data_IF_230992294761
#
_entry.id   IF_230992294761
#
_cell.length_a   1.000
_cell.length_b   1.000
_cell.length_c   1.000
_cell.angle_alpha   90.00
_cell.angle_beta   90.00
_cell.angle_gamma   90.00
#
_symmetry.space_group_name_H-M   'P 1'
#
loop_
_entity.id
_entity.type
_entity.pdbx_description
1 polymer ?
#
# COMPACT_ATOMS: atom_id res chain seq x y z
N UNK A 1 -12.93 15.34 15.32
CA UNK A 1 -11.88 15.65 13.91
C UNK A 1 -12.72 14.53 12.79
N UNK A 2 -13.75 13.61 13.03
CA UNK A 2 -14.62 12.74 12.60
C UNK A 2 -14.85 13.34 11.14
N UNK A 3 -15.73 14.43 10.99
CA UNK A 3 -16.66 14.63 10.05
C UNK A 3 -16.10 16.10 9.47
N UNK A 4 -15.14 16.35 9.58
CA UNK A 4 -14.18 17.54 8.84
C UNK A 4 -13.59 17.28 7.25
N UNK A 5 -13.44 15.98 7.85
CA UNK A 5 -11.80 15.59 6.43
C UNK A 5 -13.52 15.54 5.29
N UNK A 6 -14.28 14.07 5.63
CA UNK A 6 -15.44 14.19 4.26
C UNK A 6 -15.86 15.72 3.51
N UNK A 7 -15.78 16.61 4.46
CA UNK A 7 -16.30 17.91 3.99
C UNK A 7 -15.05 18.51 3.04
N UNK A 8 -13.78 18.49 3.85
CA UNK A 8 -12.33 19.36 3.13
C UNK A 8 -12.41 18.16 1.86
N UNK A 9 -12.53 16.90 2.20
CA UNK A 9 -12.50 15.91 0.50
C UNK A 9 -13.53 17.02 -0.56
N UNK A 10 -14.73 17.40 -0.14
CA UNK A 10 -15.98 17.45 -1.22
C UNK A 10 -14.90 18.73 -2.11
N UNK A 11 -14.32 20.13 -1.00
CA UNK A 11 -14.20 20.67 -1.72
C UNK A 11 -12.84 21.38 -1.86
N UNK A 12 -12.51 19.89 -2.17
CA UNK A 12 -11.43 19.35 -3.48
C UNK A 12 -11.78 18.49 -4.32
N UNK A 13 -12.43 19.85 -5.22
CA UNK A 13 -13.57 19.11 -6.68
C UNK A 13 -13.01 20.91 -8.49
N UNK A 14 -13.09 20.04 -9.04
CA UNK A 14 -12.60 20.81 -9.73
C UNK A 14 -14.16 21.78 -10.14
N UNK A 15 -13.32 23.30 -10.20
CA UNK A 15 -14.58 24.17 -10.58
C UNK A 15 -14.38 24.71 -12.29
N UNK A 16 -15.44 24.67 -12.76
CA UNK A 16 -15.34 24.70 -14.59
C UNK A 16 -14.69 26.16 -14.67
N UNK A 17 -15.18 27.20 -13.92
CA UNK A 17 -14.84 28.46 -14.33
C UNK A 17 -13.75 28.80 -13.86
N UNK A 18 -12.90 28.09 -13.08
CA UNK A 18 -11.48 28.21 -12.47
C UNK A 18 -10.64 27.18 -13.22
N UNK A 19 -11.10 26.65 -14.89
CA UNK A 19 -9.98 25.99 -15.11
C UNK A 19 -9.83 27.17 -16.35
N UNK A 20 -10.26 27.93 -16.51
CA UNK A 20 -10.36 28.83 -17.80
C UNK A 20 -8.72 29.66 -17.56
N UNK A 21 -8.57 30.86 -18.23
CA UNK A 21 -7.61 31.94 -18.00
C UNK A 21 -7.76 33.29 -17.81
N UNK A 22 -9.29 33.33 -17.91
CA UNK A 22 -10.00 34.09 -17.90
C UNK A 22 -11.51 33.65 -16.81
N UNK A 23 -10.97 33.10 -15.92
CA UNK A 23 -11.27 32.69 -14.31
C UNK A 23 -12.43 34.20 -14.01
N UNK A 24 -14.02 33.87 -14.21
CA UNK A 24 -14.70 35.28 -13.34
C UNK A 24 -14.57 34.87 -11.82
N UNK A 25 -14.73 36.26 -11.01
CA UNK A 25 -14.47 36.11 -9.63
C UNK A 25 -15.86 35.96 -9.04
N UNK A 26 -16.97 35.81 -9.93
CA UNK A 26 -18.47 35.42 -9.50
C UNK A 26 -18.46 33.88 -9.10
N UNK A 27 -17.16 32.93 -9.61
CA UNK A 27 -16.89 31.37 -9.79
C UNK A 27 -17.12 31.43 -7.89
N UNK A 28 -16.29 31.81 -7.42
CA UNK A 28 -16.13 31.63 -6.00
C UNK A 28 -17.08 32.66 -5.00
N UNK A 29 -18.01 32.89 -5.64
CA UNK A 29 -19.02 33.87 -4.62
C UNK A 29 -19.97 32.28 -3.67
N UNK A 30 -19.98 32.45 -2.32
CA UNK A 30 -20.96 31.42 -1.97
C UNK A 30 -19.74 30.45 -1.27
N UNK A 31 -18.39 30.44 -1.45
CA UNK A 31 -17.25 29.18 -1.17
C UNK A 31 -16.45 29.83 -0.16
N UNK A 32 -16.72 28.47 0.86
CA UNK A 32 -16.60 28.87 2.48
C UNK A 32 -14.63 28.97 1.93
N UNK A 33 -14.19 29.39 3.36
CA UNK A 33 -12.80 29.57 3.29
C UNK A 33 -11.88 28.26 3.09
N UNK A 34 -12.33 26.79 3.60
CA UNK A 34 -11.65 25.26 3.15
C UNK A 34 -12.12 25.30 1.66
N UNK A 35 -12.94 25.90 0.80
CA UNK A 35 -13.09 25.49 -0.34
C UNK A 35 -12.06 26.65 -1.46
N UNK A 36 -12.33 27.76 -0.67
CA UNK A 36 -11.33 28.76 -1.12
C UNK A 36 -10.01 28.46 -1.20
N UNK A 37 -9.86 27.95 -0.05
CA UNK A 37 -8.26 26.81 -0.10
C UNK A 37 -7.70 26.09 -1.11
N UNK A 38 -8.99 24.75 -0.81
CA UNK A 38 -9.02 23.85 -1.93
C UNK A 38 -8.84 24.31 -3.17
N UNK A 39 -9.58 25.15 -3.82
CA UNK A 39 -9.26 26.19 -5.38
C UNK A 39 -7.90 26.29 -5.49
N UNK A 40 -7.83 27.08 -4.25
CA UNK A 40 -6.49 27.95 -4.56
C UNK A 40 -4.92 26.80 -5.15
N UNK A 41 -5.43 25.61 -4.23
CA UNK A 41 -3.83 24.34 -3.97
C UNK A 41 -4.47 23.68 -5.13
N UNK A 42 -5.85 23.62 -5.43
CA UNK A 42 -6.00 22.73 -6.89
C UNK A 42 -5.28 22.46 -8.22
N UNK A 43 -4.44 21.76 -8.40
CA UNK A 43 -3.70 21.10 -9.72
C UNK A 43 -4.30 21.31 -11.01
N UNK A 44 -5.65 21.32 -10.88
CA UNK A 44 -6.59 21.12 -12.17
C UNK A 44 -7.46 22.35 -12.55
N UNK A 45 -6.90 23.88 -11.87
CA UNK A 45 -7.36 25.16 -12.34
C UNK A 45 -6.28 25.57 -12.97
N UNK A 46 -6.54 26.41 -13.72
CA UNK A 46 -5.40 27.61 -14.39
C UNK A 46 -4.74 28.04 -13.21
N UNK A 47 -3.46 28.76 -13.93
CA UNK A 47 -2.64 29.65 -13.22
C UNK A 47 -3.75 30.59 -12.17
N UNK A 48 -4.16 31.40 -13.40
CA UNK A 48 -4.98 32.68 -13.34
C UNK A 48 -6.06 31.96 -12.31
N UNK A 49 -7.06 31.19 -12.48
CA UNK A 49 -7.74 30.38 -11.27
C UNK A 49 -7.53 30.26 -10.05
N UNK A 50 -5.87 29.71 -9.79
CA UNK A 50 -5.78 29.40 -8.65
C UNK A 50 -5.02 30.63 -7.82
N UNK A 51 -4.81 31.24 -8.55
CA UNK A 51 -4.13 33.14 -7.74
C UNK A 51 -5.32 33.65 -7.73
N UNK A 52 -6.87 33.84 -8.29
CA UNK A 52 -8.07 34.42 -8.03
C UNK A 52 -8.46 33.80 -6.99
N UNK A 53 -8.47 32.59 -6.35
CA UNK A 53 -8.83 31.52 -5.23
C UNK A 53 -8.05 32.16 -4.28
N UNK A 54 -6.64 32.30 -4.28
CA UNK A 54 -5.77 32.46 -3.38
C UNK A 54 -5.85 33.97 -2.87
N UNK A 55 -6.40 34.81 -3.94
CA UNK A 55 -6.28 36.53 -3.28
C UNK A 55 -7.57 36.46 -2.05
N UNK A 56 -8.81 35.45 -2.22
CA UNK A 56 -9.31 35.43 -1.45
C UNK A 56 -9.25 34.46 -0.80
N UNK A 57 -8.57 33.81 -0.71
CA UNK A 57 -8.59 32.50 0.50
C UNK A 57 -7.78 33.35 1.97
N UNK A 58 -8.11 32.60 2.82
CA UNK A 58 -7.56 32.91 4.28
C UNK A 58 -5.77 32.36 4.30
N UNK A 59 -4.91 32.77 4.92
CA UNK A 59 -3.80 32.64 4.72
C UNK A 59 -3.67 31.32 5.41
N UNK A 60 -2.46 30.58 4.39
CA UNK A 60 -1.96 29.07 4.94
C UNK A 60 -2.85 28.13 3.87
N UNK A 61 -2.19 27.02 3.87
CA UNK A 61 -2.22 25.87 3.00
C UNK A 61 -3.70 24.84 3.18
N UNK A 62 -4.24 24.38 2.02
CA UNK A 62 -5.47 23.00 2.27
C UNK A 62 -4.80 22.50 2.88
N UNK A 63 -5.25 21.51 3.97
CA UNK A 63 -4.36 20.50 4.26
C UNK A 63 -5.96 19.22 4.17
N UNK A 64 -5.50 17.98 4.08
CA UNK A 64 -6.43 17.07 4.48
C UNK A 64 -5.52 15.94 5.15
N UNK A 65 -6.44 15.40 6.38
CA UNK A 65 -5.72 14.23 7.29
C UNK A 65 -7.19 13.15 7.33
N UNK A 66 -6.56 12.16 6.58
CA UNK A 66 -7.93 11.14 6.24
C UNK A 66 -7.42 10.39 7.73
N UNK A 67 -8.65 10.25 9.07
CA UNK A 67 -8.20 9.44 9.94
C UNK A 67 -8.30 8.27 9.97
N UNK A 68 -6.71 7.83 10.77
CA UNK A 68 -6.35 6.26 10.40
C UNK A 68 -7.23 5.15 11.64
N UNK A 69 -6.16 4.33 11.63
CA UNK A 69 -7.12 3.08 12.39
C UNK A 69 -6.15 2.78 13.84
N UNK A 70 -5.32 3.58 13.75
CA UNK A 70 -4.36 3.41 15.29
C UNK A 70 -5.53 4.90 16.37
N UNK A 71 -5.22 4.71 17.48
CA UNK A 71 -5.45 5.61 18.07
C UNK A 71 -4.31 5.49 19.81
N UNK A 72 -3.68 6.49 20.20
CA UNK A 72 -3.09 6.80 20.85
C UNK A 72 -3.17 5.86 21.89
N UNK A 73 -4.42 5.08 22.75
CA UNK A 73 -4.63 4.42 23.66
C UNK A 73 -3.97 2.87 23.00
N UNK A 74 -4.33 2.79 22.09
CA UNK A 74 -3.85 1.12 21.31
C UNK A 74 -2.60 1.09 21.12
N UNK A 75 -1.36 2.11 20.70
CA UNK A 75 -0.03 2.21 20.98
C UNK A 75 0.88 1.81 22.95
N UNK A 76 -0.04 2.11 23.61
CA UNK A 76 0.04 1.34 24.65
C UNK A 76 0.29 0.03 24.67
N UNK A 77 -0.03 -0.55 23.67
CA UNK A 77 0.22 -2.02 24.01
C UNK A 77 1.77 -2.73 23.54
N UNK A 78 1.99 -1.29 22.69
CA UNK A 78 3.38 -1.45 22.09
C UNK A 78 3.80 -2.38 20.94
N UNK A 79 4.88 -3.38 20.80
CA UNK A 79 5.53 -4.50 20.03
C UNK A 79 3.95 -5.28 19.65
N UNK A 80 2.87 -5.49 21.00
CA UNK A 80 2.22 -6.78 20.69
C UNK A 80 1.26 -6.55 19.83
N UNK A 81 0.98 -5.06 19.88
CA UNK A 81 -0.08 -4.96 18.82
C UNK A 81 -0.10 -5.17 17.28
N UNK A 82 1.19 -5.16 16.99
CA UNK A 82 1.92 -5.50 15.54
C UNK A 82 2.36 -7.24 15.66
N UNK A 83 2.49 -7.30 16.11
CA UNK A 83 3.70 -8.69 16.55
C UNK A 83 3.25 -9.76 16.80
N UNK A 84 1.90 -9.75 17.58
CA UNK A 84 0.87 -10.39 18.65
C UNK A 84 0.68 -11.70 17.33
N UNK A 85 -0.05 -12.72 18.24
CA UNK A 85 -0.98 -13.79 18.16
C UNK A 85 -1.85 -13.49 16.32
N UNK A 86 -2.18 -12.46 16.13
CA UNK A 86 -3.11 -11.92 14.93
C UNK A 86 -2.00 -12.44 13.67
N UNK A 87 -0.96 -11.95 13.82
CA UNK A 87 0.30 -12.11 12.49
C UNK A 87 0.57 -13.57 12.60
N UNK A 88 0.73 -14.25 13.82
CA UNK A 88 1.15 -15.49 14.21
C UNK A 88 0.02 -16.25 13.20
N UNK A 89 -0.85 -16.12 13.50
CA UNK A 89 -2.23 -17.06 12.94
C UNK A 89 -2.21 -16.44 10.85
N UNK A 90 -2.08 -15.31 10.89
CA UNK A 90 -2.21 -14.94 9.37
C UNK A 90 -0.95 -16.02 8.54
N UNK A 91 0.26 -16.23 9.32
CA UNK A 91 1.23 -17.09 8.61
C UNK A 91 0.80 -18.28 8.53
N UNK A 92 0.88 -19.27 9.92
CA UNK A 92 0.21 -20.29 9.96
C UNK A 92 -0.52 -20.73 8.82
N UNK A 93 -1.82 -19.59 9.20
CA UNK A 93 -2.92 -20.33 7.99
C UNK A 93 -2.72 -20.54 6.57
N UNK A 94 -1.70 -19.84 6.35
CA UNK A 94 -1.27 -19.34 5.09
C UNK A 94 -0.32 -20.54 4.34
N UNK A 95 0.79 -20.79 5.61
CA UNK A 95 1.54 -22.30 5.51
C UNK A 95 0.25 -23.56 5.46
N UNK A 96 -0.24 -23.83 5.96
CA UNK A 96 -1.24 -24.64 6.30
C UNK A 96 -2.02 -25.02 4.73
N UNK A 97 -2.56 -24.05 4.59
CA UNK A 97 -3.14 -23.53 3.30
C UNK A 97 -2.20 -24.54 2.31
N UNK A 98 -1.09 -23.98 2.16
CA UNK A 98 -0.01 -24.58 0.92
C UNK A 98 0.60 -26.30 1.26
N UNK A 99 0.61 -26.43 2.67
CA UNK A 99 0.52 -28.03 3.35
C UNK A 99 -0.16 -29.35 2.79
N UNK A 100 -1.71 -28.60 2.78
CA UNK A 100 -3.10 -28.98 2.05
C UNK A 100 -2.76 -29.72 1.07
N UNK A 101 -3.02 -28.03 0.48
CA UNK A 101 -2.67 -28.62 -1.28
C UNK A 101 -1.80 -29.22 -1.71
N UNK A 102 -0.20 -29.21 -1.06
CA UNK A 102 1.00 -30.20 -1.68
C UNK A 102 0.34 -31.61 -1.30
N UNK A 103 -0.54 -31.93 -0.07
CA UNK A 103 -0.53 -33.05 0.14
C UNK A 103 -1.73 -33.63 -0.30
N UNK A 104 -2.28 -32.99 -1.03
CA UNK A 104 -3.47 -32.69 -2.19
C UNK A 104 -3.08 -33.28 -3.69
N UNK A 105 -2.33 -33.11 -3.56
CA UNK A 105 -1.21 -33.10 -4.63
C UNK A 105 -0.77 -34.21 -4.77
N UNK A 106 0.21 -34.89 -3.92
CA UNK A 106 0.88 -35.96 -3.51
C UNK A 106 -0.02 -37.13 -3.71
N UNK A 107 -1.58 -37.19 -2.95
CA UNK A 107 -2.25 -38.10 -2.83
C UNK A 107 -2.67 -38.29 -4.26
N UNK A 108 -3.12 -37.42 -5.10
CA UNK A 108 -3.63 -36.93 -6.61
C UNK A 108 -2.22 -37.95 -7.28
N UNK A 109 -1.06 -38.07 -6.95
CA UNK A 109 -0.01 -38.31 -7.88
C UNK A 109 0.12 -39.83 -7.41
N UNK A 110 0.02 -39.97 -6.26
CA UNK A 110 0.14 -41.71 -6.00
C UNK A 110 -0.91 -42.48 -6.15
N UNK A 111 -2.14 -41.85 -6.02
CA UNK A 111 -3.49 -42.45 -6.45
C UNK A 111 -3.50 -42.69 -7.80
N UNK A 112 -2.73 -42.43 -8.94
CA UNK A 112 -2.92 -42.75 -10.45
C UNK A 112 -1.72 -44.04 -10.84
N UNK A 113 -2.21 -45.16 -10.08
CA UNK A 113 -1.59 -46.49 -10.63
C UNK A 113 -1.63 -46.58 -12.30
N UNK A 114 -0.39 -46.63 -12.67
CA UNK A 114 0.02 -47.21 -14.07
C UNK A 114 -0.48 -48.82 -14.18
N UNK A 115 -1.27 -49.45 -14.62
CA UNK A 115 -1.01 -50.85 -15.26
C UNK A 115 -0.49 -50.49 -16.63
N UNK A 116 0.41 -51.19 -16.70
CA UNK A 116 0.88 -51.34 -17.85
C UNK A 116 0.83 -52.85 -18.59
N UNK A 117 -0.47 -52.86 -19.40
CA UNK A 117 -0.74 -54.21 -19.77
C UNK A 117 0.37 -54.04 -21.27
N UNK A 118 0.61 -55.16 -21.83
CA UNK A 118 1.44 -55.44 -22.74
C UNK A 118 1.52 -54.71 -24.47
N UNK A 119 -0.49 -54.93 -24.23
CA UNK A 119 -0.71 -54.48 -25.71
C UNK A 119 -1.71 -53.13 -25.67
N UNK A 120 -1.95 -52.68 -24.53
CA UNK A 120 -3.17 -51.55 -24.33
C UNK A 120 -2.43 -50.56 -22.92
N UNK A 121 -1.80 -49.42 -22.93
CA UNK A 121 -1.59 -48.84 -22.38
C UNK A 121 -3.29 -48.26 -21.28
N UNK A 122 -3.66 -48.59 -20.55
CA UNK A 122 -4.76 -48.54 -20.01
C UNK A 122 -4.36 -47.62 -18.75
N UNK A 123 -4.86 -46.41 -18.27
CA UNK A 123 -4.47 -45.93 -16.97
C UNK A 123 -5.55 -45.79 -16.48
N UNK A 124 -5.28 -47.23 -15.19
CA UNK A 124 -6.50 -47.40 -14.11
C UNK A 124 -6.23 -46.96 -12.99
N UNK A 125 -7.71 -45.99 -13.08
CA UNK A 125 -7.24 -44.53 -11.67
C UNK A 125 -8.46 -45.29 -10.57
N UNK A 126 -7.76 -45.99 -9.48
CA UNK A 126 -8.00 -45.37 -8.47
C UNK A 126 -9.10 -47.03 -7.89
N UNK A 127 -9.40 -47.18 -6.57
CA UNK A 127 -10.26 -48.18 -6.17
C UNK A 127 -11.59 -48.06 -6.49
N UNK A 128 -11.95 -49.68 -6.71
CA UNK A 128 -13.17 -49.99 -7.12
C UNK A 128 -14.67 -49.58 -6.15
N UNK A 129 -14.03 -49.91 -4.79
CA UNK A 129 -15.08 -49.40 -3.74
C UNK A 129 -14.95 -48.15 -2.91
N UNK A 130 -13.76 -47.18 -3.09
CA UNK A 130 -13.86 -45.70 -2.13
C UNK A 130 -14.89 -44.84 -2.62
N UNK A 131 -15.81 -44.55 -2.01
CA UNK A 131 -16.82 -43.39 -2.29
C UNK A 131 -15.80 -41.88 -2.28
N UNK A 132 -15.76 -41.64 -3.84
CA UNK A 132 -15.15 -40.68 -3.94
C UNK A 132 -15.44 -39.33 -3.56
N UNK A 133 -16.87 -39.11 -3.70
CA UNK A 133 -17.70 -38.25 -3.53
C UNK A 133 -16.72 -38.08 -2.12
N UNK A 134 -16.71 -38.84 -1.02
CA UNK A 134 -16.58 -38.27 0.30
C UNK A 134 -15.24 -37.78 0.09
N UNK A 135 -14.60 -38.22 -0.45
CA UNK A 135 -13.01 -38.07 -0.09
C UNK A 135 -12.72 -36.44 -0.34
N UNK A 136 -13.35 -36.58 -1.49
CA UNK A 136 -13.54 -35.22 -2.47
C UNK A 136 -14.17 -33.73 -1.92
N UNK A 137 -15.43 -34.18 -0.82
CA UNK A 137 -15.78 -33.08 0.41
C UNK A 137 -14.73 -33.08 1.13
N UNK A 138 -14.63 -34.20 1.80
CA UNK A 138 -13.39 -33.65 3.25
C UNK A 138 -11.95 -33.46 2.55
N UNK A 139 -11.54 -33.13 1.25
CA UNK A 139 -10.48 -32.63 0.92
C UNK A 139 -10.54 -31.04 0.72
N UNK A 140 -11.62 -30.58 -0.31
CA UNK A 140 -12.23 -29.84 -0.35
C UNK A 140 -12.38 -28.81 1.14
N UNK A 141 -12.74 -29.42 1.90
CA UNK A 141 -13.40 -28.75 2.92
C UNK A 141 -12.24 -28.18 3.92
N UNK A 142 -10.99 -29.39 3.74
CA UNK A 142 -9.37 -28.59 4.29
C UNK A 142 -8.76 -28.18 3.80
N UNK A 143 -8.58 -27.62 2.10
CA UNK A 143 -8.06 -26.83 1.85
C UNK A 143 -9.15 -25.68 2.21
N UNK A 144 -10.31 -25.40 2.09
CA UNK A 144 -11.43 -24.23 1.92
C UNK A 144 -10.74 -23.76 3.17
N UNK A 145 -11.07 -24.84 4.63
CA UNK A 145 -10.99 -24.31 5.60
C UNK A 145 -9.53 -23.26 6.28
N UNK A 146 -8.26 -23.01 5.43
CA UNK A 146 -7.38 -22.57 6.21
C UNK A 146 -7.06 -21.27 5.26
N UNK A 147 -7.76 -21.07 4.24
CA UNK A 147 -7.96 -20.31 2.97
C UNK A 147 -9.04 -18.93 3.41
N UNK A 148 -9.80 -19.51 4.06
CA UNK A 148 -10.89 -18.61 4.45
C UNK A 148 -10.52 -18.20 5.78
N UNK A 149 -9.90 -19.39 6.83
CA UNK A 149 -8.79 -18.71 8.48
C UNK A 149 -8.56 -17.07 7.87
N UNK A 150 -7.47 -17.41 6.74
CA UNK A 150 -6.63 -16.67 6.18
C UNK A 150 -7.17 -15.66 5.48
N UNK A 151 -8.33 -15.82 4.70
CA UNK A 151 -8.50 -14.91 4.27
C UNK A 151 -9.15 -13.89 5.03
N UNK A 152 -9.90 -14.46 6.40
CA UNK A 152 -10.84 -13.64 7.44
C UNK A 152 -9.94 -12.61 8.02
N UNK A 153 -8.83 -13.87 8.62
CA UNK A 153 -8.00 -12.75 9.64
C UNK A 153 -6.63 -11.94 8.96
N UNK A 154 -6.67 -11.57 7.80
CA UNK A 154 -6.30 -11.33 6.62
C UNK A 154 -7.27 -9.60 6.33
N UNK A 155 -8.15 -10.13 6.08
CA UNK A 155 -9.73 -9.03 6.07
C UNK A 155 -9.79 -8.30 7.37
N UNK A 156 -10.26 -8.98 8.26
CA UNK A 156 -10.58 -8.49 9.41
C UNK A 156 -9.58 -7.36 10.51
N UNK A 157 -8.03 -7.73 10.08
CA UNK A 157 -6.95 -7.14 10.74
C UNK A 157 -7.49 -5.27 11.22
N UNK A 158 -7.83 -5.33 12.67
CA UNK A 158 -8.07 -4.35 12.84
C UNK A 158 -7.64 -2.84 12.71
N UNK A 159 -5.84 -2.53 13.47
CA UNK A 159 -5.36 -1.96 13.64
C UNK A 159 -4.29 -1.78 12.99
N UNK A 160 -3.88 -2.08 11.17
CA UNK A 160 -2.97 -1.87 10.89
C UNK A 160 -2.58 -0.08 10.79
N UNK A 161 -1.26 0.24 11.33
CA UNK A 161 -0.80 1.58 10.95
C UNK A 161 -0.64 1.38 9.49
N UNK A 162 -0.86 3.00 9.18
CA UNK A 162 -0.34 3.58 7.86
C UNK A 162 1.48 4.16 8.08
N UNK A 163 1.62 3.78 6.95
CA UNK A 163 3.42 3.87 6.76
C UNK A 163 3.09 4.32 5.50
N UNK A 164 3.66 5.71 5.38
CA UNK A 164 4.58 6.59 3.97
C UNK A 164 5.81 6.20 3.75
N UNK A 165 5.86 5.73 2.64
CA UNK A 165 7.73 4.83 3.04
C UNK A 165 8.04 5.81 1.42
N UNK A 166 8.71 6.92 1.76
CA UNK A 166 9.53 7.82 0.87
C UNK A 166 10.46 6.88 0.39
N UNK A 167 11.09 6.96 -0.91
CA UNK A 167 12.24 6.05 -1.30
C UNK A 167 12.76 7.02 -3.04
N UNK A 168 13.68 6.54 -3.49
CA UNK A 168 13.84 6.89 -4.47
C UNK A 168 13.34 5.62 -5.40
N UNK A 169 12.84 5.98 -7.09
CA UNK A 169 12.54 4.84 -7.73
C UNK A 169 13.85 4.19 -8.81
N UNK A 170 13.10 3.51 -9.49
CA UNK A 170 14.33 2.84 -10.41
C UNK A 170 15.72 2.55 -10.37
N UNK A 171 16.56 2.31 -9.19
CA UNK A 171 17.47 1.24 -9.25
C UNK A 171 17.20 -0.08 -8.50
N UNK A 172 17.15 -0.69 -9.12
CA UNK A 172 17.19 -1.86 -9.07
C UNK A 172 17.96 -2.14 -8.07
N UNK A 173 19.07 -1.92 -7.93
CA UNK A 173 20.43 -2.16 -7.02
C UNK A 173 20.10 -1.83 -5.68
N UNK A 174 19.06 -1.25 -5.55
CA UNK A 174 18.50 -0.64 -4.18
C UNK A 174 17.09 -0.76 -4.13
N UNK A 175 16.27 -1.50 -5.39
CA UNK A 175 14.84 -2.01 -4.94
C UNK A 175 14.78 -3.13 -3.99
N UNK A 176 15.66 -4.17 -4.87
CA UNK A 176 15.27 -5.33 -4.71
C UNK A 176 15.79 -5.82 -2.91
N UNK A 177 16.84 -5.27 -2.23
CA UNK A 177 16.64 -5.10 -0.55
C UNK A 177 15.79 -4.60 0.29
N UNK A 178 15.15 -3.26 -0.28
CA UNK A 178 13.92 -2.33 -0.15
C UNK A 178 12.98 -3.27 0.25
N UNK A 179 12.65 -3.68 -0.81
CA UNK A 179 11.13 -5.39 -1.05
C UNK A 179 11.52 -6.16 -0.06
N UNK A 180 12.58 -6.51 -0.04
CA UNK A 180 13.28 -8.14 1.42
C UNK A 180 12.43 -7.00 2.28
N UNK A 181 13.01 -5.31 2.85
CA UNK A 181 12.96 -4.80 4.33
C UNK A 181 11.48 -4.54 4.48
N UNK A 182 10.68 -4.07 3.09
CA UNK A 182 9.23 -4.11 3.19
C UNK A 182 8.60 -5.07 3.77
N UNK A 183 8.67 -6.60 3.53
CA UNK A 183 8.20 -8.01 3.74
C UNK A 183 8.46 -7.66 4.89
N UNK A 184 9.86 -8.02 5.28
CA UNK A 184 10.67 -8.80 6.38
C UNK A 184 9.80 -7.81 7.63
N UNK A 185 10.22 -6.82 7.63
CA UNK A 185 10.49 -5.34 8.75
C UNK A 185 9.10 -4.71 8.93
N UNK A 186 8.50 -4.08 7.89
CA UNK A 186 7.96 -3.10 7.76
C UNK A 186 6.59 -3.46 7.67
N UNK A 187 6.00 -4.34 6.81
CA UNK A 187 4.56 -4.77 6.44
C UNK A 187 4.07 -5.70 7.62
N UNK A 188 4.65 -6.25 9.06
CA UNK A 188 3.96 -6.12 10.34
C UNK A 188 3.39 -5.07 10.76
N UNK A 189 3.92 -3.48 10.80
CA UNK A 189 3.34 -2.52 11.02
C UNK A 189 1.74 -2.02 10.51
N UNK A 190 1.93 -2.18 9.53
CA UNK A 190 0.45 -2.37 8.60
C UNK A 190 0.26 -2.16 6.93
N UNK A 191 -0.20 -1.07 6.43
CA UNK A 191 -0.45 -0.45 4.85
C UNK A 191 0.90 0.06 4.83
N UNK A 192 2.07 -0.72 3.66
CA UNK A 192 2.41 0.66 3.62
C UNK A 192 2.51 1.29 2.25
N UNK A 193 2.33 3.04 1.92
CA UNK A 193 1.87 3.30 1.00
C UNK A 193 3.32 4.14 0.28
N UNK A 194 3.46 4.04 -1.32
CA UNK A 194 4.50 4.88 -1.17
C UNK A 194 4.36 4.92 -3.16
N UNK A 195 4.87 6.47 -3.41
CA UNK A 195 4.58 7.10 -4.90
C UNK A 195 5.83 7.09 -5.57
N UNK A 196 5.50 6.32 -6.86
CA UNK A 196 5.53 5.75 -7.83
C UNK A 196 6.34 7.00 -8.65
N UNK A 197 7.59 7.32 -8.74
CA UNK A 197 8.43 8.61 -9.14
C UNK A 197 8.68 8.86 -10.88
N UNK A 198 8.15 7.64 -11.21
CA UNK A 198 8.56 7.37 -12.77
C UNK A 198 6.83 7.72 -13.62
N UNK A 199 7.02 8.10 -15.09
CA UNK A 199 6.17 7.56 -16.33
C UNK A 199 6.51 6.27 -16.18
N UNK A 200 5.80 5.29 -15.33
CA UNK A 200 5.91 3.70 -15.96
C UNK A 200 4.77 3.82 -17.00
N UNK A 201 5.60 3.56 -18.16
CA UNK A 201 4.95 2.95 -19.32
C UNK A 201 3.88 1.35 -18.89
N UNK A 202 2.82 2.08 -18.89
CA UNK A 202 2.17 1.37 -18.85
C UNK A 202 1.98 0.02 -19.21
N UNK A 203 2.34 -1.38 -18.08
CA UNK A 203 2.74 -2.63 -19.22
C UNK A 203 1.63 -2.73 -19.62
N UNK A 204 0.82 -2.80 -20.79
CA UNK A 204 -0.57 -3.08 -21.39
C UNK A 204 -0.26 -4.39 -21.14
N UNK A 205 0.49 -5.06 -21.46
CA UNK A 205 0.95 -6.56 -21.51
C UNK A 205 0.89 -7.35 -20.11
N UNK A 206 1.02 -6.69 -19.02
CA UNK A 206 1.86 -7.42 -17.71
C UNK A 206 0.70 -8.34 -17.18
N UNK A 207 -0.57 -8.27 -17.57
CA UNK A 207 -1.86 -9.17 -17.17
C UNK A 207 -1.80 -10.27 -18.05
N UNK A 208 -0.67 -10.60 -19.58
CA UNK A 208 -0.41 -11.46 -20.48
C UNK A 208 0.40 -12.72 -20.07
N UNK A 209 1.42 -11.74 -19.11
CA UNK A 209 2.98 -12.52 -18.36
C UNK A 209 2.03 -13.05 -16.87
N UNK A 210 1.01 -12.14 -16.52
CA UNK A 210 0.72 -13.29 -15.39
C UNK A 210 -0.29 -14.26 -16.10
N UNK A 211 -0.84 -14.01 -17.10
CA UNK A 211 -1.88 -15.22 -17.95
C UNK A 211 -1.11 -15.90 -18.10
N UNK A 212 -0.05 -16.55 -19.05
CA UNK A 212 1.21 -17.08 -18.95
C UNK A 212 1.85 -18.18 -18.27
N UNK A 213 2.50 -17.12 -16.62
CA UNK A 213 2.60 -17.74 -15.54
C UNK A 213 1.89 -18.29 -15.12
N UNK A 214 0.42 -17.75 -14.89
CA UNK A 214 -0.42 -19.25 -14.72
C UNK A 214 -0.96 -19.97 -15.15
N UNK A 215 -0.83 -20.67 -16.58
CA UNK A 215 -0.53 -21.53 -17.65
C UNK A 215 0.10 -22.85 -16.46
N UNK A 216 1.66 -22.24 -15.88
CA UNK A 216 2.62 -23.10 -15.66
C UNK A 216 1.78 -23.68 -14.11
N UNK A 217 0.60 -23.04 -13.44
CA UNK A 217 0.69 -23.39 -12.24
C UNK A 217 -1.05 -23.29 -12.49
N UNK A 218 -2.00 -24.45 -12.33
CA UNK A 218 -3.45 -24.95 -12.36
C UNK A 218 -4.09 -23.99 -11.14
N UNK A 219 -3.68 -23.62 -10.62
CA UNK A 219 -4.53 -22.88 -9.31
C UNK A 219 -4.38 -21.79 -9.53
N UNK A 220 -3.11 -20.70 -10.32
CA UNK A 220 -3.04 -19.40 -10.89
C UNK A 220 -4.06 -19.34 -12.08
N UNK A 221 -4.25 -20.42 -12.88
CA UNK A 221 -4.93 -20.24 -14.16
C UNK A 221 -6.43 -20.39 -13.58
N UNK A 222 -6.78 -21.16 -12.30
CA UNK A 222 -7.77 -21.09 -11.68
C UNK A 222 -8.48 -19.97 -11.34
N UNK A 223 -7.53 -19.11 -10.35
CA UNK A 223 -7.64 -17.65 -9.70
C UNK A 223 -7.66 -16.78 -10.77
N UNK A 224 -6.81 -16.83 -12.32
CA UNK A 224 -7.31 -15.89 -12.84
C UNK A 224 -8.74 -16.12 -13.83
N UNK A 225 -9.09 -17.38 -14.38
CA UNK A 225 -9.80 -17.46 -15.28
C UNK A 225 -10.94 -17.47 -14.10
N UNK A 226 -11.47 -17.38 -12.87
CA UNK A 226 -12.44 -17.13 -12.14
C UNK A 226 -12.33 -15.27 -11.71
N UNK A 227 -11.24 -15.21 -11.35
CA UNK A 227 -10.86 -13.85 -10.73
C UNK A 227 -10.89 -12.39 -11.90
N UNK A 228 -10.23 -12.39 -12.91
CA UNK A 228 -10.34 -11.99 -14.12
C UNK A 228 -11.19 -11.13 -14.52
N UNK A 229 -12.45 -12.06 -14.58
CA UNK A 229 -13.53 -10.94 -14.65
C UNK A 229 -14.13 -10.21 -13.26
N UNK A 230 -14.10 -10.80 -12.59
CA UNK A 230 -14.54 -9.84 -11.09
C UNK A 230 -13.75 -8.94 -11.25
N UNK A 231 -11.99 -9.12 -11.14
CA UNK A 231 -11.34 -7.51 -11.51
C UNK A 231 -11.76 -6.64 -12.68
N UNK A 232 -11.94 -7.29 -14.08
CA UNK A 232 -12.42 -6.45 -14.95
C UNK A 232 -13.82 -5.60 -14.71
N UNK A 233 -14.83 -6.68 -14.19
CA UNK A 233 -15.93 -5.43 -13.60
C UNK A 233 -15.91 -4.91 -12.66
N UNK A 234 -15.11 -4.75 -11.60
CA UNK A 234 -14.83 -3.72 -10.71
C UNK A 234 -13.91 -2.66 -10.90
N UNK A 235 -12.70 -2.67 -11.95
CA UNK A 235 -11.87 -1.83 -12.35
C UNK A 235 -12.73 -1.34 -13.47
N UNK A 236 -14.15 -2.08 -14.35
CA UNK A 236 -14.74 -0.48 -15.28
C UNK A 236 -15.87 0.58 -14.11
N UNK A 237 -16.04 -0.01 -12.81
CA UNK A 237 -16.92 0.80 -11.92
C UNK A 237 -15.92 1.75 -10.93
N UNK A 238 -14.98 1.14 -10.80
CA UNK A 238 -13.80 1.87 -9.88
C UNK A 238 -12.34 1.46 -10.13
N UNK A 239 -11.31 2.02 -11.55
CA UNK A 239 -10.69 2.12 -11.62
C UNK A 239 -9.55 2.35 -10.59
N UNK A 240 -9.22 2.66 -9.44
CA UNK A 240 -9.17 3.00 -7.92
C UNK A 240 -9.04 1.92 -6.74
N UNK A 241 -10.15 1.11 -7.18
CA UNK A 241 -10.49 0.25 -5.98
C UNK A 241 -9.18 -1.17 -6.21
N UNK A 242 -9.33 -1.43 -7.10
CA UNK A 242 -7.76 -2.50 -7.17
C UNK A 242 -6.99 -2.60 -8.09
N UNK A 243 -5.49 -2.52 -7.51
CA UNK A 243 -4.37 -2.32 -8.35
C UNK A 243 -4.08 -0.69 -7.85
N UNK A 244 -2.55 -0.56 -8.08
CA UNK A 244 -1.69 0.75 -8.23
C UNK A 244 -2.81 1.86 -8.62
N UNK A 245 -2.74 2.17 -6.94
CA UNK A 245 -4.02 4.00 -7.14
C UNK A 245 -2.84 4.48 -8.57
N UNK A 246 -3.94 5.38 -9.01
CA UNK A 246 -3.65 6.49 -9.91
C UNK A 246 -4.32 7.99 -9.44
N UNK A 247 -3.52 9.00 -9.85
CA UNK A 247 -4.32 10.00 -9.27
C UNK A 247 -3.95 10.98 -10.07
N UNK A 248 -4.46 11.54 -11.40
CA UNK A 248 -4.52 12.76 -12.33
C UNK A 248 -5.11 13.78 -12.21
N UNK A 249 -6.23 13.77 -11.14
CA UNK A 249 -6.81 14.93 -11.41
C UNK A 249 -7.38 14.53 -10.05
N UNK A 250 -8.91 15.85 -9.52
CA UNK A 250 -8.86 15.73 -8.22
C UNK A 250 -10.32 14.85 -7.88
N UNK A 251 -10.44 13.97 -8.79
CA UNK A 251 -11.96 12.89 -8.53
C UNK A 251 -10.96 11.96 -8.05
N UNK A 252 -9.86 11.73 -9.07
CA UNK A 252 -8.83 10.56 -8.29
C UNK A 252 -8.23 10.91 -6.98
N UNK A 253 -7.47 12.19 -6.93
CA UNK A 253 -7.25 12.37 -5.65
C UNK A 253 -8.44 12.20 -4.35
N UNK A 254 -9.25 12.73 -4.67
CA UNK A 254 -11.00 12.15 -3.32
C UNK A 254 -10.69 10.17 -3.52
N UNK A 255 -10.72 9.80 -4.74
CA UNK A 255 -11.16 8.06 -4.41
C UNK A 255 -9.83 7.76 -3.67
N UNK A 256 -8.54 8.26 -3.89
CA UNK A 256 -7.33 7.78 -3.35
C UNK A 256 -7.48 7.83 -1.77
N UNK A 257 -7.84 9.30 -1.29
CA UNK A 257 -7.79 9.79 0.34
C UNK A 257 -9.45 8.56 0.93
N UNK A 258 -10.24 8.53 0.26
CA UNK A 258 -11.42 7.41 0.22
C UNK A 258 -11.02 6.05 0.42
N UNK A 259 -10.04 5.48 -0.27
CA UNK A 259 -9.37 4.83 -0.29
C UNK A 259 -8.32 4.11 0.68
N UNK A 260 -7.70 5.19 1.60
CA UNK A 260 -6.94 5.81 2.70
C UNK A 260 -7.57 5.18 4.20
N UNK A 261 -9.13 5.38 4.03
CA UNK A 261 -9.84 4.59 5.01
C UNK A 261 -10.88 3.54 5.00
N UNK A 262 -10.33 2.88 3.42
CA UNK A 262 -11.20 1.74 3.50
C UNK A 262 -10.18 0.93 4.14
N UNK A 263 -9.99 0.67 5.46
CA UNK A 263 -9.23 -0.48 6.01
C UNK A 263 -9.23 -2.18 5.57
N UNK A 264 -10.18 -2.15 4.91
CA UNK A 264 -10.79 -3.62 4.39
C UNK A 264 -10.29 -4.14 3.21
N UNK A 265 -10.38 -3.28 2.01
CA UNK A 265 -9.73 -2.90 0.85
C UNK A 265 -8.16 -3.27 0.89
N UNK A 266 -7.58 -2.48 1.84
CA UNK A 266 -6.25 -2.12 2.03
C UNK A 266 -5.91 -3.29 2.59
N UNK A 267 -6.17 -4.30 3.46
CA UNK A 267 -5.63 -5.26 4.18
C UNK A 267 -5.94 -6.23 2.79
N UNK A 268 -6.69 -6.79 2.10
CA UNK A 268 -6.73 -7.53 1.20
C UNK A 268 -5.70 -7.49 0.43
N UNK A 269 -5.47 -6.20 -0.35
CA UNK A 269 -4.97 -5.97 -1.60
C UNK A 269 -3.04 -6.34 -0.60
N UNK A 270 -2.95 -5.78 0.48
CA UNK A 270 -2.15 -5.64 1.17
C UNK A 270 -1.32 -7.39 1.00
N UNK A 271 -2.59 -8.25 1.59
CA UNK A 271 -2.74 -9.53 2.02
C UNK A 271 -2.30 -10.38 0.05
N UNK A 272 -2.72 -9.92 -0.58
CA UNK A 272 -2.82 -10.16 -1.75
C UNK A 272 -1.68 -9.57 -3.12
N UNK A 273 -0.76 -8.71 -2.49
CA UNK A 273 0.42 -8.18 -2.65
C UNK A 273 1.94 -8.98 -2.20
N UNK A 274 2.55 -9.56 -2.92
CA UNK A 274 3.53 -10.12 -1.64
C UNK A 274 4.73 -9.21 -2.27
N UNK A 275 4.75 -8.62 -3.01
CA UNK A 275 6.12 -7.86 -2.84
C UNK A 275 6.33 -6.25 -3.06
N UNK A 276 5.22 -5.30 -3.15
CA UNK A 276 5.53 -4.34 -3.10
C UNK A 276 4.51 -3.42 -2.14
N UNK A 277 5.14 -2.40 -1.56
CA UNK A 277 4.21 -1.31 -1.01
C UNK A 277 2.49 -1.12 -1.82
N UNK A 278 1.55 -0.73 -1.11
CA UNK A 278 0.81 0.15 -1.83
C UNK A 278 1.08 1.00 -2.83
N UNK A 279 1.33 0.95 -4.07
CA UNK A 279 2.14 1.97 -5.37
C UNK A 279 0.81 3.04 -5.71
N UNK A 280 1.29 4.41 -5.51
CA UNK A 280 0.24 5.49 -5.82
C UNK A 280 1.13 6.05 -6.60
N UNK A 281 0.56 5.69 -7.97
CA UNK A 281 1.08 6.54 -9.27
C UNK A 281 0.07 8.28 -9.43
N UNK A 282 0.77 9.39 -9.26
CA UNK A 282 0.71 10.56 -9.56
C UNK A 282 1.36 11.43 -10.92
N UNK A 283 0.87 11.84 -11.69
CA UNK A 283 1.36 13.09 -12.13
C UNK A 283 1.99 14.35 -11.20
N UNK A 284 2.93 15.13 -12.40
CA UNK A 284 3.30 15.99 -12.11
C UNK A 284 2.82 17.14 -11.58
N UNK A 285 1.71 17.30 -11.85
CA UNK A 285 0.82 18.27 -10.92
C UNK A 285 0.32 18.11 -10.00
N UNK A 286 0.19 16.44 -9.45
CA UNK A 286 -1.02 16.20 -8.44
C UNK A 286 0.00 15.53 -7.12
N UNK A 287 1.57 14.93 -7.52
CA UNK A 287 2.55 14.35 -6.78
C UNK A 287 2.54 15.16 -5.21
N UNK A 288 2.97 16.67 -5.17
CA UNK A 288 3.01 17.09 -4.21
C UNK A 288 1.40 17.28 -3.05
N UNK A 289 -0.18 17.14 -3.66
CA UNK A 289 -0.82 17.44 -2.74
C UNK A 289 -1.07 15.69 -2.48
N UNK A 290 -0.70 14.70 -3.14
CA UNK A 290 -0.62 13.47 -2.40
C UNK A 290 0.76 13.16 -1.58
N UNK A 291 1.84 13.87 -1.81
CA UNK A 291 3.06 13.48 -0.10
C UNK A 291 1.92 13.86 0.68
N UNK A 292 1.69 15.23 0.56
CA UNK A 292 0.86 16.02 1.43
C UNK A 292 -0.44 15.50 2.15
N UNK A 293 -1.33 14.69 1.65
CA UNK A 293 -2.07 13.89 2.25
C UNK A 293 -1.45 13.07 3.04
N UNK A 294 -0.81 11.94 2.56
CA UNK A 294 -0.20 10.93 3.18
C UNK A 294 1.01 11.68 4.45
N UNK A 295 1.67 12.82 3.94
CA UNK A 295 2.24 13.08 5.61
C UNK A 295 1.28 13.27 6.70
N UNK A 296 -0.45 14.14 5.97
CA UNK A 296 -1.40 14.30 7.37
C UNK A 296 -1.77 13.31 7.71
N UNK A 297 -2.46 11.96 6.62
CA UNK A 297 -2.87 10.68 6.70
C UNK A 297 -1.69 9.69 7.01
N UNK A 298 -0.59 9.70 7.29
CA UNK A 298 0.47 8.35 7.95
C UNK A 298 0.38 8.44 9.48
N UNK A 299 0.20 7.37 9.64
CA UNK A 299 0.49 7.11 11.14
C UNK A 299 2.44 7.02 11.41
N UNK A 300 3.10 7.18 10.89
CA UNK A 300 4.56 7.19 10.38
C UNK A 300 5.03 7.47 9.08
N UNK A 301 5.95 7.80 9.23
CA UNK A 301 6.48 8.59 7.49
C UNK A 301 8.14 7.34 8.07
N UNK A 302 8.21 6.58 6.85
CA UNK A 302 9.76 6.35 6.70
C UNK A 302 10.19 6.50 5.46
N UNK A 303 11.58 7.58 5.72
CA UNK A 303 12.16 7.67 4.84
C UNK A 303 13.02 6.90 4.26
N UNK A 304 13.61 6.53 3.03
CA UNK A 304 14.80 5.95 2.55
C UNK A 304 15.57 6.67 2.16
N UNK A 305 16.99 6.75 2.39
CA UNK A 305 17.80 7.66 2.61
C UNK A 305 19.66 6.83 1.73
N UNK A 306 19.02 5.84 1.12
CA UNK A 306 19.85 4.71 0.29
C UNK A 306 20.70 5.81 -0.90
N UNK A 307 19.80 6.37 -1.00
CA UNK A 307 20.26 7.63 -1.82
C UNK A 307 19.49 8.96 -2.42
N UNK A 308 20.18 10.10 -2.09
CA UNK A 308 19.42 11.51 -1.93
C UNK A 308 19.38 12.37 -3.42
N UNK A 309 18.13 11.92 -3.72
CA UNK A 309 17.37 12.59 -4.98
C UNK A 309 17.34 13.92 -4.71
N UNK A 310 17.02 15.22 -5.82
CA UNK A 310 15.95 16.56 -5.78
C UNK A 310 14.82 16.43 -5.35
N UNK A 311 13.91 15.34 -5.72
CA UNK A 311 12.70 15.30 -5.00
C UNK A 311 12.67 14.64 -3.50
N UNK A 312 13.63 13.71 -3.01
CA UNK A 312 14.26 13.53 -1.92
C UNK A 312 14.56 14.39 -1.38
N UNK A 313 15.02 15.24 -1.62
CA UNK A 313 15.57 16.55 -1.04
C UNK A 313 14.87 17.63 -0.84
N UNK A 314 13.84 18.08 -1.56
CA UNK A 314 12.80 18.66 -1.14
C UNK A 314 11.62 17.80 -0.26
N UNK A 315 11.09 16.63 -0.05
CA UNK A 315 10.84 15.54 0.76
C UNK A 315 11.40 15.97 2.05
N UNK A 316 12.70 15.92 1.96
CA UNK A 316 13.33 16.17 3.24
C UNK A 316 12.94 17.83 3.65
N UNK A 317 13.37 18.40 3.18
CA UNK A 317 12.98 20.30 3.30
C UNK A 317 11.56 20.26 3.57
N UNK A 318 9.71 19.51 2.84
CA UNK A 318 9.04 19.97 3.27
C UNK A 318 8.73 19.32 5.29
N UNK A 319 9.50 17.92 5.34
CA UNK A 319 9.80 17.77 6.49
C UNK A 319 10.13 18.58 7.86
N UNK A 320 11.45 19.14 7.96
CA UNK A 320 11.68 20.28 8.28
C UNK A 320 11.01 21.67 8.36
N UNK A 321 10.40 21.88 7.61
CA UNK A 321 9.82 22.99 7.12
C UNK A 321 8.05 22.67 8.10
N UNK A 322 7.44 21.56 7.77
CA UNK A 322 6.37 21.44 8.79
C UNK A 322 6.42 20.12 9.98
N UNK A 323 7.41 20.77 10.66
CA UNK A 323 8.08 20.36 11.88
C UNK A 323 8.27 18.49 11.68
N UNK A 324 7.86 17.81 11.17
CA UNK A 324 7.34 16.43 10.55
C UNK A 324 8.36 15.55 11.25
N UNK A 325 9.64 15.78 11.91
CA UNK A 325 11.00 15.25 11.39
C UNK A 325 10.25 13.91 13.04
N UNK A 326 9.45 14.54 14.17
CA UNK A 326 9.34 13.54 15.12
C UNK A 326 8.63 12.12 14.97
N UNK A 327 7.61 11.86 13.52
CA UNK A 327 7.06 11.36 12.47
C UNK A 327 7.83 11.29 12.18
N UNK A 328 9.03 10.92 11.87
CA UNK A 328 9.63 10.17 10.51
C UNK A 328 10.83 9.26 11.13
N UNK A 329 10.73 8.04 10.58
CA UNK A 329 11.96 6.70 10.76
C UNK A 329 12.72 6.94 9.63
N UNK A 330 14.25 6.87 9.71
CA UNK A 330 14.92 7.56 8.32
C UNK A 330 15.61 5.99 8.36
N UNK A 331 16.21 5.28 7.20
CA UNK A 331 16.70 4.16 7.20
C UNK A 331 17.33 4.37 5.72
N UNK A 332 18.68 3.47 5.82
CA UNK A 332 19.39 3.40 4.47
C UNK A 332 20.35 1.66 4.62
N UNK A 333 20.62 1.77 3.10
CA UNK A 333 21.65 0.64 2.91
C UNK A 333 22.89 0.70 3.79
N UNK A 334 22.90 -0.35 4.59
CA UNK A 334 23.91 -0.41 5.40
C UNK A 334 25.28 0.35 5.46
N UNK A 335 25.35 0.28 3.74
CA UNK A 335 26.96 1.06 3.33
C UNK A 335 26.94 2.43 2.99
N UNK A 336 25.77 3.13 2.99
CA UNK A 336 25.40 4.31 2.79
C UNK A 336 24.25 5.12 4.10
N UNK A 337 25.19 4.62 5.19
CA UNK A 337 24.51 5.23 6.52
C UNK A 337 25.33 6.68 6.85
N UNK A 338 26.56 6.94 6.41
CA UNK A 338 26.89 8.03 6.90
C UNK A 338 26.75 9.20 6.17
N UNK A 339 26.20 8.76 4.61
CA UNK A 339 25.96 9.97 3.85
C UNK A 339 24.63 10.20 4.28
N UNK A 340 23.94 9.13 4.33
CA UNK A 340 22.63 9.36 4.51
C UNK A 340 22.17 10.50 5.96
N UNK A 341 22.97 10.39 6.87
CA UNK A 341 23.35 10.97 7.97
C UNK A 341 23.61 12.18 7.75
N UNK A 342 25.05 12.44 7.07
CA UNK A 342 25.19 13.80 6.72
C UNK A 342 24.33 14.50 5.68
N UNK A 343 23.27 14.06 5.12
CA UNK A 343 21.87 14.70 4.11
C UNK A 343 20.89 15.15 5.04
N UNK A 344 21.09 14.33 6.44
CA UNK A 344 19.69 14.91 7.44
C UNK A 344 20.16 16.33 8.31
N UNK A 345 21.40 16.21 8.51
CA UNK A 345 22.94 16.87 9.28
C UNK A 345 22.70 18.30 8.63
N UNK A 346 22.99 18.24 7.11
CA UNK A 346 22.80 19.48 6.48
C UNK A 346 21.55 20.50 6.04
N UNK A 347 20.28 19.44 6.77
CA UNK A 347 18.88 20.15 6.83
C UNK A 347 18.58 20.66 8.18
N UNK A 348 19.49 20.08 9.29
CA UNK A 348 19.34 20.34 10.76
C UNK A 348 18.33 18.87 11.37
N UNK A 349 17.75 17.89 10.47
CA UNK A 349 17.55 16.82 11.26
C UNK A 349 18.39 15.82 12.20
N UNK A 350 18.07 16.13 13.26
CA UNK A 350 19.16 15.12 14.26
C UNK A 350 19.01 13.36 14.69
N UNK A 351 17.05 13.10 14.00
CA UNK A 351 16.95 11.83 13.93
C UNK A 351 18.14 10.58 13.86
N UNK A 352 17.88 9.63 14.35
CA UNK A 352 19.30 8.87 13.90
C UNK A 352 18.82 7.76 12.29
N UNK A 353 19.37 7.46 11.46
CA UNK A 353 19.57 6.45 10.33
C UNK A 353 19.90 5.32 10.78
N UNK A 354 19.03 4.44 10.36
CA UNK A 354 18.28 2.92 10.74
C UNK A 354 19.28 2.23 9.34
N UNK A 355 19.92 1.30 10.11
CA UNK A 355 20.42 0.56 8.60
C UNK A 355 20.13 -0.77 8.66
N UNK A 356 19.38 -1.28 7.09
CA UNK A 356 19.13 -2.57 7.04
C UNK A 356 20.06 -2.78 5.85
N UNK A 357 20.55 -4.45 6.34
CA UNK A 357 21.01 -5.47 5.31
C UNK A 357 20.32 -5.37 3.62
N UNK A 358 21.55 -5.84 2.68
CA UNK A 358 20.86 -6.45 1.72
C UNK A 358 20.05 -7.45 2.02
N UNK A 359 19.60 -8.77 2.22
CA UNK A 359 18.58 -9.21 2.85
C UNK A 359 17.09 -8.60 3.50
N UNK A 360 16.97 -7.39 3.79
CA UNK A 360 16.06 -6.85 4.15
C UNK A 360 15.84 -6.89 5.48
N UNK A 361 17.09 -7.25 6.44
CA UNK A 361 16.50 -7.39 7.79
C UNK A 361 17.39 -6.28 8.39
N UNK A 362 16.67 -5.51 9.85
CA UNK A 362 17.76 -4.26 10.39
C UNK A 362 18.55 -4.56 10.79
N UNK A 363 19.70 -3.72 10.79
CA UNK A 363 20.87 -4.02 11.44
C UNK A 363 20.42 -3.99 13.26
N UNK A 364 19.47 -3.35 13.73
CA UNK A 364 19.64 -3.55 14.76
C UNK A 364 17.82 -3.04 14.89
N UNK A 365 17.16 -4.48 14.81
CA UNK A 365 15.50 -4.83 14.91
C UNK A 365 14.97 -4.11 15.69
N UNK A 366 15.48 -4.37 17.27
CA UNK A 366 14.74 -3.83 18.31
C UNK A 366 14.95 -2.36 17.96
N UNK A 367 15.80 -1.70 18.44
CA UNK A 367 15.79 -0.21 17.94
C UNK A 367 15.17 0.05 17.43
N UNK A 368 14.87 -0.49 15.99
CA UNK A 368 14.40 -0.07 14.71
C UNK A 368 12.69 0.13 14.78
N UNK A 369 12.32 -0.87 15.77
CA UNK A 369 10.76 -0.78 16.56
C UNK A 369 10.65 0.53 17.23
N UNK A 370 11.60 0.24 17.67
CA UNK A 370 11.11 1.27 19.13
C UNK A 370 11.07 2.71 18.45
N UNK A 371 11.86 3.11 17.52
CA UNK A 371 11.77 4.16 16.62
C UNK A 371 10.45 4.40 16.29
N UNK A 372 10.10 3.22 14.97
CA UNK A 372 8.72 2.97 14.50
C UNK A 372 7.39 2.94 15.66
N UNK A 373 7.74 2.80 16.84
CA UNK A 373 6.75 2.96 17.88
C UNK A 373 6.59 4.39 18.11
N UNK A 374 7.76 4.90 18.55
CA UNK A 374 7.84 6.62 19.24
C UNK A 374 7.84 7.50 18.11
N UNK A 375 7.83 7.27 16.73
CA UNK A 375 7.15 7.79 15.51
C UNK A 375 5.47 7.92 15.48
N UNK A 376 4.74 6.98 15.52
CA UNK A 376 3.43 6.57 15.63
C UNK A 376 3.24 7.32 16.81
N UNK A 377 3.67 7.39 17.93
CA UNK A 377 2.94 8.07 19.47
C UNK A 377 3.28 9.53 19.17
N UNK A 378 4.22 10.01 18.38
CA UNK A 378 3.83 11.58 18.29
C UNK A 378 3.30 11.81 17.16
N UNK A 379 2.88 11.25 16.22
CA UNK A 379 1.46 11.50 15.51
C UNK A 379 0.04 11.31 16.34
N UNK A 380 -0.31 10.48 17.38
CA UNK A 380 -1.34 10.41 17.64
C UNK A 380 -1.07 10.67 19.08
N UNK A 381 -0.99 12.20 19.81
CA UNK A 381 -0.40 13.11 21.04
C UNK A 381 -1.91 12.67 21.71
N UNK A 382 -1.75 12.39 23.17
CA UNK A 382 -2.89 11.62 24.30
C UNK A 382 -3.83 12.89 24.39
#
# INVERSE_FOLDING_TARGET
>A
MSEDWRKRLRNMRTLAGLKREDADASVLDGLDADALRAAADNPDHSEAGRALAASRAPTGRWRLAVPGFIKARDLARGQKLFFGWGRVLRKWSGLAFYLVLLAILAAAFIGTSVEVEPSRMVVAVGPEDADLDNIYGFVGLAALLPLLIWFLASALRRKPARVLLLRKFNVRAYSEPLERAISNEFRPFGHIASLSDEFIRRDYFGWVSTATLALGNPLAALWFIVGAPIRLIYRLFDRSGMGPAVVLNARDFRNLARRLRDRIGLNLQVAFTSKEAFLVRTSDAWWRQVIRLFFDSSDVILVDLTKVTAGTAWELDTIRDEQLAPRCVFISLWGQVEEAQAALAARGIANPVHPYAPDGHMVDRHRFRAAMLGAMTATHPS
#
